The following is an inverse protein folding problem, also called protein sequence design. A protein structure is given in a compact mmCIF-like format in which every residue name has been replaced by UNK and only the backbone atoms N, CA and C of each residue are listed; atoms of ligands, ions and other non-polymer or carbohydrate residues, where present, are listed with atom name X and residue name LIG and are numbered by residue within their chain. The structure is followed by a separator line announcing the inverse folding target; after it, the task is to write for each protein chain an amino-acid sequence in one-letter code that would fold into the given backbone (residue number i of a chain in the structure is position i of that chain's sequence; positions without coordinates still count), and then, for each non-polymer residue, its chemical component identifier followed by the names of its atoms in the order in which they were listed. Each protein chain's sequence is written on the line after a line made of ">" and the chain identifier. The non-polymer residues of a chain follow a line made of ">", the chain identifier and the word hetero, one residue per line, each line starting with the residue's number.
data_IF_175154834421
#
_entry.id   IF_175154834421
#
_cell.length_a   1.000
_cell.length_b   1.000
_cell.length_c   1.000
_cell.angle_alpha   90.00
_cell.angle_beta   90.00
_cell.angle_gamma   90.00
#
_symmetry.space_group_name_H-M   'P 1'
#
loop_
_entity.id
_entity.type
_entity.pdbx_description
1 polymer ?
#
# COMPACT_ATOMS: atom_id res chain seq x y z
N UNK A 1 20.90 -18.97 15.35
CA UNK A 1 20.18 -19.10 16.11
C UNK A 1 18.90 -18.20 15.09
N UNK A 2 17.74 -18.88 14.69
CA UNK A 2 16.84 -18.37 13.94
C UNK A 2 15.51 -18.24 14.57
N UNK A 3 15.31 -16.97 14.30
CA UNK A 3 14.00 -16.29 14.51
C UNK A 3 13.92 -15.54 16.24
N UNK A 4 14.06 -14.04 16.06
CA UNK A 4 13.25 -13.30 16.58
C UNK A 4 13.54 -12.20 15.91
N UNK A 5 12.61 -11.69 15.31
CA UNK A 5 11.25 -11.91 15.73
C UNK A 5 10.61 -9.94 15.35
N UNK A 6 10.31 -9.96 14.04
CA UNK A 6 9.63 -8.92 13.00
C UNK A 6 8.31 -8.52 14.28
N UNK A 7 8.14 -7.43 15.00
CA UNK A 7 7.18 -6.92 16.31
C UNK A 7 5.85 -7.35 15.14
N UNK A 8 4.95 -8.25 15.81
CA UNK A 8 3.31 -8.51 14.92
C UNK A 8 2.90 -7.03 14.69
N UNK A 9 2.67 -6.45 14.02
CA UNK A 9 2.40 -5.05 13.12
C UNK A 9 0.87 -5.39 13.29
N UNK A 10 -0.20 -4.61 13.85
CA UNK A 10 -1.40 -4.23 14.16
C UNK A 10 -2.20 -4.50 12.28
N UNK A 11 -3.32 -4.86 12.22
CA UNK A 11 -3.86 -5.04 11.21
C UNK A 11 -3.94 -3.72 10.10
N UNK A 12 -4.11 -2.99 10.99
CA UNK A 12 -4.12 -1.32 10.50
C UNK A 12 -3.23 -0.42 11.25
N UNK A 13 -2.35 0.46 10.18
CA UNK A 13 -1.16 0.99 11.03
C UNK A 13 -2.41 2.43 11.24
N UNK A 14 -2.01 3.08 12.34
CA UNK A 14 -2.53 3.41 12.97
C UNK A 14 -1.06 4.57 13.87
N UNK A 15 -0.53 5.58 13.96
CA UNK A 15 0.72 5.88 14.77
C UNK A 15 0.41 6.03 16.24
N UNK A 16 -0.58 6.29 16.58
CA UNK A 16 -1.00 6.29 17.99
C UNK A 16 -1.45 5.06 18.92
N UNK A 17 -1.29 3.74 17.72
CA UNK A 17 -1.64 2.74 18.18
C UNK A 17 -0.60 1.51 18.43
N UNK A 18 0.97 1.91 17.60
CA UNK A 18 1.93 1.32 17.77
C UNK A 18 2.73 1.37 19.11
N UNK A 19 3.21 0.17 19.21
CA UNK A 19 4.18 0.32 20.91
C UNK A 19 5.70 0.84 19.50
N UNK A 20 6.89 0.96 21.12
CA UNK A 20 8.11 1.80 20.46
C UNK A 20 8.79 0.82 19.46
N UNK A 21 8.58 -0.83 20.16
CA UNK A 21 9.02 -1.04 18.85
C UNK A 21 8.82 -1.54 17.73
N UNK A 22 7.54 -1.49 17.46
CA UNK A 22 7.13 -1.70 16.05
C UNK A 22 7.11 0.07 15.50
N UNK A 23 7.45 1.05 16.17
CA UNK A 23 8.35 2.25 15.66
C UNK A 23 9.05 2.34 14.89
N UNK A 24 10.10 1.75 15.84
CA UNK A 24 11.56 1.67 15.44
C UNK A 24 11.76 0.60 14.38
N UNK A 25 11.04 -0.53 14.35
CA UNK A 25 10.93 -1.62 13.18
C UNK A 25 10.58 -1.13 12.15
N UNK A 26 9.68 -0.07 11.94
CA UNK A 26 8.93 0.42 10.66
C UNK A 26 10.02 0.93 10.38
N UNK A 27 10.12 2.21 11.08
CA UNK A 27 11.55 3.18 11.07
C UNK A 27 13.11 2.61 10.11
N UNK A 28 13.09 1.42 10.87
CA UNK A 28 14.40 0.96 10.38
C UNK A 28 14.05 0.23 8.90
N UNK A 29 13.12 0.54 8.66
CA UNK A 29 12.94 -0.06 7.19
C UNK A 29 12.67 1.06 5.60
N UNK A 30 12.40 2.35 6.53
CA UNK A 30 12.35 3.42 5.73
C UNK A 30 13.55 4.25 5.34
N UNK A 31 13.37 4.56 4.07
CA UNK A 31 14.55 5.84 3.75
C UNK A 31 14.99 6.77 5.00
N UNK A 32 15.91 7.18 5.34
CA UNK A 32 16.21 8.57 6.83
C UNK A 32 15.50 9.27 6.45
N UNK A 33 15.09 9.67 5.38
CA UNK A 33 14.28 11.16 4.97
C UNK A 33 12.81 10.86 4.55
N UNK A 34 12.36 9.44 5.12
CA UNK A 34 10.51 9.83 4.87
C UNK A 34 10.09 9.49 6.20
N UNK A 35 9.78 10.33 7.14
CA UNK A 35 8.78 10.24 8.09
C UNK A 35 8.03 9.12 8.52
N UNK A 36 8.27 8.54 9.68
CA UNK A 36 7.35 7.64 10.05
C UNK A 36 5.77 7.65 9.82
N UNK A 37 5.18 9.07 10.14
CA UNK A 37 4.15 9.67 10.17
C UNK A 37 3.53 9.44 8.79
N UNK A 38 4.29 9.80 7.90
CA UNK A 38 3.87 10.01 6.50
C UNK A 38 3.77 8.90 6.05
N UNK A 39 5.09 7.90 5.96
CA UNK A 39 4.24 7.02 5.58
C UNK A 39 2.83 6.06 6.29
N UNK A 40 2.87 5.87 7.26
CA UNK A 40 1.29 5.78 7.81
C UNK A 40 0.10 6.31 7.24
N UNK A 41 0.43 7.66 6.95
CA UNK A 41 -0.69 8.53 6.16
C UNK A 41 -0.82 8.21 4.47
N UNK A 42 0.36 7.34 4.15
CA UNK A 42 0.17 7.00 3.09
C UNK A 42 -0.40 5.73 2.75
N UNK A 43 -0.04 4.83 3.88
CA UNK A 43 -0.70 3.53 3.76
C UNK A 43 -2.19 3.34 3.82
N UNK A 44 -2.45 4.71 4.89
CA UNK A 44 -3.72 5.18 4.93
C UNK A 44 -5.27 5.39 3.64
N UNK A 45 -3.87 6.13 2.94
CA UNK A 45 -4.74 7.29 1.98
C UNK A 45 -4.74 6.21 0.62
N UNK A 46 -3.75 4.85 0.99
CA UNK A 46 -3.78 3.36 -0.33
C UNK A 46 -5.42 3.01 0.07
N UNK A 47 -5.21 2.40 1.71
CA UNK A 47 -6.48 1.49 2.10
C UNK A 47 -7.61 2.47 1.63
N UNK A 48 -7.77 3.88 2.09
CA UNK A 48 -8.91 4.63 1.73
C UNK A 48 -9.07 4.59 -0.40
N UNK A 49 -8.47 4.70 -0.82
CA UNK A 49 -8.31 4.31 -2.43
C UNK A 49 -8.93 3.10 -3.29
N UNK A 50 -8.25 2.30 -2.33
CA UNK A 50 -8.94 0.85 -2.39
C UNK A 50 -10.39 0.97 -2.42
N UNK A 51 -10.74 1.37 -1.32
CA UNK A 51 -12.22 1.59 -0.72
C UNK A 51 -13.46 2.40 -1.43
N UNK A 52 -12.76 3.55 -2.18
CA UNK A 52 -13.41 4.01 -3.37
C UNK A 52 -13.34 3.42 -4.37
N UNK A 53 -12.45 3.30 -5.52
CA UNK A 53 -12.02 2.06 -6.13
C UNK A 53 -13.70 0.75 -6.37
N UNK A 54 -13.40 -0.15 -5.09
CA UNK A 54 -14.27 -0.94 -4.54
C UNK A 54 -15.90 -0.47 -4.51
N UNK A 55 -15.91 0.82 -4.12
CA UNK A 55 -17.65 1.18 -4.57
C UNK A 55 -17.95 1.81 -5.57
N UNK A 56 -16.78 2.17 -6.33
CA UNK A 56 -17.02 2.47 -8.18
C UNK A 56 -17.31 1.13 -8.76
N UNK A 57 -16.40 0.48 -8.71
CA UNK A 57 -16.43 -1.09 -9.33
C UNK A 57 -18.21 -1.73 -8.99
N UNK A 58 -18.68 -1.52 -7.50
CA UNK A 58 -20.09 -2.02 -7.29
C UNK A 58 -21.11 -1.09 -7.94
N UNK A 59 -20.83 0.35 -8.09
CA UNK A 59 -21.71 0.93 -8.92
C UNK A 59 -21.87 0.32 -10.83
N UNK A 60 -20.43 0.59 -11.02
CA UNK A 60 -20.44 -0.46 -12.44
C UNK A 60 -20.85 -1.61 -12.85
N UNK A 61 -21.27 -2.38 -11.97
CA UNK A 61 -21.70 -3.80 -11.52
C UNK A 61 -22.96 -3.71 -11.33
N UNK A 62 -23.79 -2.72 -11.29
CA UNK A 62 -25.13 -1.80 -10.67
C UNK A 62 -25.39 -1.74 -12.02
N UNK A 63 -24.69 -0.92 -12.94
CA UNK A 63 -25.11 -0.24 -14.12
C UNK A 63 -24.71 -1.69 -15.32
N UNK A 64 -24.24 -3.06 -14.66
CA UNK A 64 -24.36 -3.71 -15.77
C UNK A 64 -23.08 -3.59 -16.82
N UNK A 65 -22.18 -2.62 -16.55
CA UNK A 65 -21.10 -2.41 -16.99
C UNK A 65 -19.72 -3.31 -16.71
N UNK A 66 -19.85 -4.41 -16.77
CA UNK A 66 -19.04 -5.44 -16.36
C UNK A 66 -17.99 -5.59 -16.78
N UNK A 67 -17.89 -5.03 -17.94
CA UNK A 67 -15.96 -4.79 -18.48
C UNK A 67 -15.12 -3.91 -17.24
N UNK A 68 -15.68 -2.88 -17.19
CA UNK A 68 -15.36 -1.79 -16.48
C UNK A 68 -15.01 -2.02 -14.61
N UNK A 69 -16.19 -2.76 -14.66
CA UNK A 69 -15.88 -3.51 -13.56
C UNK A 69 -14.72 -4.21 -12.94
N UNK A 70 -14.73 -5.07 -14.24
CA UNK A 70 -13.73 -6.13 -13.81
C UNK A 70 -12.14 -5.10 -14.33
N UNK A 71 -12.06 -4.11 -14.89
CA UNK A 71 -10.81 -3.76 -14.76
C UNK A 71 -10.43 -2.80 -13.79
N UNK A 72 -11.63 -2.19 -13.17
CA UNK A 72 -11.20 -1.62 -11.58
C UNK A 72 -11.04 -2.56 -10.37
N UNK A 73 -11.96 -3.92 -10.66
CA UNK A 73 -11.35 -4.80 -9.40
C UNK A 73 -9.88 -5.63 -9.43
N UNK A 74 -9.66 -5.60 -11.23
CA UNK A 74 -8.06 -6.02 -11.21
C UNK A 74 -7.12 -5.20 -10.70
N UNK A 75 -7.41 -3.68 -10.77
CA UNK A 75 -6.69 -2.58 -10.09
C UNK A 75 -6.83 -2.12 -8.57
N UNK A 76 -8.03 -2.68 -7.88
CA UNK A 76 -8.07 -2.72 -6.71
C UNK A 76 -7.28 -4.02 -5.91
N UNK A 77 -6.53 -5.46 -6.76
CA UNK A 77 -6.57 -6.63 -6.05
C UNK A 77 -4.75 -6.26 -6.31
N UNK A 78 -4.31 -5.57 -7.34
CA UNK A 78 -2.88 -5.59 -7.12
C UNK A 78 -3.21 -3.76 -6.35
N UNK A 79 -3.74 -3.11 -6.11
CA UNK A 79 -3.31 -2.00 -4.87
C UNK A 79 -3.85 -2.61 -3.83
N UNK A 80 -4.43 -3.69 -3.62
CA UNK A 80 -4.70 -4.76 -2.02
C UNK A 80 -3.42 -5.34 -2.36
N UNK A 81 -2.45 -5.65 -2.68
CA UNK A 81 -1.21 -6.54 -2.47
C UNK A 81 -0.08 -5.77 -1.99
N UNK A 82 -0.30 -4.48 -2.98
CA UNK A 82 0.32 -3.50 -2.57
C UNK A 82 0.58 -3.15 -0.97
N UNK A 83 -0.73 -2.69 -0.93
CA UNK A 83 -1.05 -2.24 0.41
C UNK A 83 -0.62 -3.59 1.59
N UNK A 84 -0.64 -4.67 1.62
CA UNK A 84 -0.60 -5.84 2.49
C UNK A 84 0.48 -5.94 2.73
N UNK A 85 1.69 -5.69 1.82
CA UNK A 85 2.72 -5.61 1.76
C UNK A 85 3.78 -4.07 2.59
N UNK A 86 2.92 -3.13 2.40
CA UNK A 86 3.40 -1.83 3.27
C UNK A 86 2.69 -1.91 4.28
N UNK A 87 1.78 -2.33 5.03
CA UNK A 87 1.22 -2.89 6.34
C UNK A 87 2.16 -3.78 7.09
N UNK A 88 3.15 -4.38 6.69
CA UNK A 88 3.75 -5.53 6.97
C UNK A 88 5.15 -4.74 7.52
N UNK A 89 5.63 -3.87 7.07
CA UNK A 89 6.71 -2.83 6.88
C UNK A 89 7.65 -3.02 5.88
N UNK A 90 7.35 -3.78 4.32
CA UNK A 90 7.93 -4.60 3.49
C UNK A 90 7.97 -3.42 2.54
N UNK A 91 8.97 -2.05 2.43
CA UNK A 91 8.57 -1.53 1.29
C UNK A 91 9.14 -1.31 0.15
N UNK A 92 10.24 -2.45 0.14
CA UNK A 92 11.20 -2.66 -0.85
C UNK A 92 10.38 -4.12 -1.98
N UNK A 93 9.59 -4.89 -1.18
CA UNK A 93 8.37 -5.91 -1.68
C UNK A 93 7.70 -5.12 -1.97
N UNK A 94 6.96 -3.88 -1.84
CA UNK A 94 6.25 -2.99 -2.42
C UNK A 94 6.69 -2.80 -3.87
N UNK A 95 7.53 -1.84 -3.79
CA UNK A 95 8.29 -1.40 -5.07
C UNK A 95 8.64 -2.51 -6.07
N UNK A 96 8.76 -3.80 -5.68
CA UNK A 96 8.59 -4.75 -6.64
C UNK A 96 7.42 -4.84 -7.60
N UNK A 97 6.34 -5.13 -6.37
CA UNK A 97 5.29 -5.20 -6.71
C UNK A 97 4.84 -3.97 -7.94
N UNK A 98 4.71 -2.73 -7.51
CA UNK A 98 4.87 -1.77 -7.91
C UNK A 98 4.78 -1.17 -9.31
N UNK A 99 6.71 -1.99 -9.17
CA UNK A 99 7.33 -2.42 -10.71
C UNK A 99 6.56 -3.28 -11.60
N UNK A 100 6.13 -4.38 -11.03
CA UNK A 100 5.88 -5.26 -11.57
C UNK A 100 4.67 -5.00 -12.37
N UNK A 101 3.71 -4.06 -11.64
CA UNK A 101 2.77 -3.89 -12.58
C UNK A 101 2.42 -2.38 -13.57
N UNK A 102 3.70 -1.87 -13.08
CA UNK A 102 3.83 -0.43 -13.97
C UNK A 102 4.44 -1.06 -15.43
N UNK A 103 5.25 -1.80 -15.42
CA UNK A 103 5.46 -2.99 -16.91
C UNK A 103 3.55 -3.23 -17.55
N UNK A 104 2.86 -3.22 -16.90
CA UNK A 104 1.40 -3.71 -17.26
C UNK A 104 0.58 -2.49 -17.23
N UNK A 105 0.49 -1.03 -16.64
CA UNK A 105 -0.26 -0.34 -16.05
C UNK A 105 0.37 0.58 -15.32
N UNK A 106 0.53 2.21 -15.79
CA UNK A 106 1.33 3.58 -15.44
C UNK A 106 0.08 4.20 -14.03
N UNK A 107 -1.05 3.51 -13.97
CA UNK A 107 -2.13 4.98 -13.21
C UNK A 107 -2.62 4.63 -12.16
N UNK A 108 -2.22 3.86 -11.45
CA UNK A 108 -2.76 3.34 -9.89
C UNK A 108 -2.04 3.73 -9.09
N UNK A 109 -0.42 4.11 -9.00
CA UNK A 109 0.76 5.07 -7.79
C UNK A 109 0.15 6.59 -7.89
N UNK A 110 -0.12 6.66 -6.31
CA UNK A 110 -0.01 8.45 -6.10
C UNK A 110 1.11 8.82 -6.50
N UNK A 111 1.31 9.97 -7.31
CA UNK A 111 2.36 10.03 -7.99
C UNK A 111 3.54 10.27 -7.43
N UNK A 112 3.44 11.11 -5.62
CA UNK A 112 3.91 11.80 -4.64
C UNK A 112 4.88 10.08 -4.01
N UNK A 113 4.10 9.03 -3.93
CA UNK A 113 4.55 8.19 -3.92
C UNK A 113 5.88 7.24 -5.07
N UNK A 114 5.32 7.45 -5.99
CA UNK A 114 5.72 7.08 -7.09
C UNK A 114 7.58 7.60 -7.39
N UNK A 115 7.15 9.15 -7.29
CA UNK A 115 8.63 10.27 -7.67
C UNK A 115 9.24 9.35 -6.21
N UNK A 116 8.64 9.37 -5.20
CA UNK A 116 9.97 9.43 -4.15
C UNK A 116 10.55 7.41 -3.78
N UNK A 117 9.74 6.95 -4.30
CA UNK A 117 9.98 5.10 -4.63
C UNK A 117 11.09 5.13 -5.48
N UNK A 118 11.28 5.72 -6.87
CA UNK A 118 11.97 5.55 -7.97
C UNK A 118 12.84 6.57 -8.53
N UNK A 119 12.55 8.30 -7.82
CA UNK A 119 13.58 9.33 -8.51
C UNK A 119 14.06 9.86 -7.33
N UNK A 120 14.15 9.26 -6.08
CA UNK A 120 14.85 9.50 -5.39
C UNK A 120 16.44 8.92 -5.36
#
# INVERSE_FOLDING_TARGET
>A
MDSDGDPRLPARLVYHHLNEQQREFLKSKLPENYPLRDYIRDVSELEFQIGEMVRDAQYQIESQEYLEASMMLSGVADMHDIYTVLQRGKPDSARVLAKHLEEQVTDYIPPRLYDRLFRG
#
